data_IF_605640580598
#
_entry.id   IF_605640580598
#
_cell.length_a   1.000
_cell.length_b   1.000
_cell.length_c   1.000
_cell.angle_alpha   90.00
_cell.angle_beta   90.00
_cell.angle_gamma   90.00
#
_symmetry.space_group_name_H-M   'P 1'
#
loop_
_entity.id
_entity.type
_entity.pdbx_description
1 polymer ?
#
# COMPACT_ATOMS: atom_id res chain seq x y z
N UNK A 1 -16.78 -14.14 62.73
CA UNK A 1 -17.69 -13.67 61.33
C UNK A 1 -17.71 -14.00 60.73
N UNK A 2 -17.96 -14.44 59.65
CA UNK A 2 -17.82 -14.64 58.21
C UNK A 2 -18.42 -14.24 57.12
N UNK A 3 -18.08 -13.12 55.96
CA UNK A 3 -18.54 -12.41 55.14
C UNK A 3 -18.51 -13.28 54.12
N UNK A 4 -19.79 -13.46 53.69
CA UNK A 4 -20.03 -14.20 51.93
C UNK A 4 -21.37 -13.53 51.88
N UNK A 5 -21.27 -12.51 51.09
CA UNK A 5 -22.36 -11.99 49.94
C UNK A 5 -21.43 -11.16 49.30
N UNK A 6 -21.56 -12.34 48.25
CA UNK A 6 -21.28 -11.57 46.55
C UNK A 6 -22.82 -10.92 46.20
N UNK A 7 -22.81 -10.01 46.51
CA UNK A 7 -23.95 -9.25 46.03
C UNK A 7 -24.37 -9.58 44.36
N UNK A 8 -25.65 -9.83 44.83
CA UNK A 8 -26.78 -10.09 43.00
C UNK A 8 -26.49 -9.18 41.98
N UNK A 9 -25.85 -7.98 42.62
CA UNK A 9 -25.71 -6.53 41.72
C UNK A 9 -24.44 -6.63 40.87
N UNK A 10 -23.58 -7.25 41.41
CA UNK A 10 -22.11 -7.78 40.86
C UNK A 10 -22.01 -8.49 39.79
N UNK A 11 -23.11 -9.49 39.68
CA UNK A 11 -23.55 -10.88 38.81
C UNK A 11 -24.23 -10.02 37.91
N UNK A 12 -25.01 -9.56 38.08
CA UNK A 12 -25.82 -8.70 36.61
C UNK A 12 -24.68 -7.62 36.26
N UNK A 13 -24.25 -6.88 37.00
CA UNK A 13 -23.08 -5.76 35.89
C UNK A 13 -21.94 -6.26 35.37
N UNK A 14 -21.20 -7.52 35.97
CA UNK A 14 -20.58 -8.25 34.85
C UNK A 14 -21.38 -9.08 34.33
N UNK A 15 -22.43 -9.08 33.72
CA UNK A 15 -23.11 -10.10 32.75
C UNK A 15 -23.34 -9.09 31.40
N UNK A 16 -23.85 -7.62 32.09
CA UNK A 16 -23.79 -7.02 30.65
C UNK A 16 -22.60 -5.99 30.62
N UNK A 17 -21.34 -6.09 31.07
CA UNK A 17 -20.39 -5.85 30.59
C UNK A 17 -19.78 -6.84 30.05
N UNK A 18 -19.42 -7.32 28.87
CA UNK A 18 -19.31 -8.15 28.26
C UNK A 18 -18.49 -7.73 27.47
N UNK A 19 -17.57 -6.88 26.87
CA UNK A 19 -16.65 -6.47 26.17
C UNK A 19 -16.05 -7.28 25.26
N UNK A 20 -16.19 -8.58 25.15
CA UNK A 20 -15.57 -9.06 24.06
C UNK A 20 -16.48 -9.76 23.38
N UNK A 21 -17.88 -9.93 23.78
CA UNK A 21 -19.26 -10.20 22.94
C UNK A 21 -19.63 -8.89 22.24
N UNK A 22 -19.90 -7.91 23.02
CA UNK A 22 -20.13 -6.49 22.84
C UNK A 22 -18.98 -6.19 21.68
N UNK A 23 -17.97 -6.17 21.48
CA UNK A 23 -16.95 -5.37 20.54
C UNK A 23 -16.65 -6.59 19.13
N UNK A 24 -17.55 -8.33 19.77
CA UNK A 24 -17.53 -9.55 18.64
C UNK A 24 -16.12 -9.57 18.41
N UNK A 25 -15.10 -10.02 19.52
CA UNK A 25 -13.80 -9.98 19.63
C UNK A 25 -13.47 -11.28 18.67
N UNK A 26 -14.36 -12.16 18.31
CA UNK A 26 -13.99 -13.44 17.63
C UNK A 26 -13.99 -12.98 16.02
N UNK A 27 -15.44 -12.28 15.78
CA UNK A 27 -15.06 -11.84 14.28
C UNK A 27 -14.78 -10.38 14.44
N UNK A 28 -13.90 -10.09 14.95
CA UNK A 28 -12.50 -9.05 14.85
C UNK A 28 -11.29 -9.83 14.28
N UNK A 29 -10.90 -10.89 15.48
CA UNK A 29 -10.16 -11.33 15.02
C UNK A 29 -9.93 -12.47 14.04
N UNK A 30 -11.09 -12.75 13.94
CA UNK A 30 -11.16 -13.67 12.07
C UNK A 30 -10.92 -12.76 11.06
N UNK A 31 -11.64 -11.41 11.62
CA UNK A 31 -11.65 -10.60 10.07
C UNK A 31 -9.83 -10.04 9.98
N UNK A 32 -9.45 -9.84 11.04
CA UNK A 32 -8.43 -9.25 10.97
C UNK A 32 -6.87 -10.68 10.98
N UNK A 33 -7.58 -11.82 11.09
CA UNK A 33 -6.65 -13.32 10.46
C UNK A 33 -6.26 -13.43 9.18
N UNK A 34 -7.73 -13.53 8.40
CA UNK A 34 -7.69 -13.09 7.18
C UNK A 34 -7.65 -12.25 6.23
N UNK A 35 -7.24 -11.18 6.76
CA UNK A 35 -6.46 -9.88 6.23
C UNK A 35 -5.47 -9.84 6.21
N UNK A 36 -4.59 -10.69 7.43
CA UNK A 36 -3.23 -10.62 7.59
C UNK A 36 -2.88 -11.89 6.67
N UNK A 37 -3.28 -12.89 6.61
CA UNK A 37 -3.48 -13.89 5.37
C UNK A 37 -3.53 -14.17 3.97
N UNK A 38 -4.45 -12.97 3.83
CA UNK A 38 -4.59 -12.30 2.59
C UNK A 38 -3.51 -11.67 2.02
N UNK A 39 -2.53 -10.73 2.92
CA UNK A 39 -1.34 -10.15 2.64
C UNK A 39 -0.40 -10.66 2.67
N UNK A 40 0.04 -11.91 3.74
CA UNK A 40 1.01 -12.74 3.37
C UNK A 40 0.88 -13.54 1.87
N UNK A 41 -0.14 -13.99 1.51
CA UNK A 41 -0.38 -14.64 -0.29
C UNK A 41 -0.03 -13.84 -0.77
N UNK A 42 -0.07 -12.21 -0.99
CA UNK A 42 0.25 -11.53 -2.09
C UNK A 42 1.34 -11.36 -2.24
N UNK A 43 2.32 -11.62 -0.95
CA UNK A 43 3.99 -11.23 -1.00
C UNK A 43 4.88 -12.53 -0.57
N UNK A 44 4.20 -13.81 -1.22
CA UNK A 44 4.91 -14.94 -1.44
C UNK A 44 5.67 -14.77 -2.73
N UNK A 45 7.11 -14.80 -2.37
CA UNK A 45 7.69 -14.33 -3.30
C UNK A 45 7.78 -15.64 -4.60
N UNK A 46 7.35 -15.32 -5.70
CA UNK A 46 7.43 -16.16 -7.21
C UNK A 46 8.78 -16.49 -7.31
N UNK A 47 9.87 -17.16 -6.90
CA UNK A 47 10.76 -17.74 -7.61
C UNK A 47 10.68 -17.63 -9.14
N UNK A 48 11.28 -16.79 -9.69
CA UNK A 48 11.25 -16.57 -11.34
C UNK A 48 12.04 -17.78 -12.00
N UNK A 49 11.26 -18.59 -12.68
CA UNK A 49 12.33 -20.12 -13.28
C UNK A 49 13.12 -19.77 -14.17
N UNK A 50 12.92 -18.39 -14.75
CA UNK A 50 13.82 -17.92 -15.80
C UNK A 50 14.01 -16.19 -15.26
N UNK A 51 15.63 -15.90 -15.16
CA UNK A 51 15.85 -14.51 -15.24
C UNK A 51 16.24 -13.59 -16.43
N UNK A 52 15.34 -13.52 -17.54
CA UNK A 52 15.50 -12.85 -18.69
C UNK A 52 16.22 -11.28 -18.27
N UNK A 53 17.60 -11.25 -18.48
CA UNK A 53 18.35 -10.18 -18.75
C UNK A 53 17.66 -9.06 -19.56
N UNK A 54 18.45 -7.58 -18.96
CA UNK A 54 17.91 -6.20 -19.41
C UNK A 54 17.93 -6.31 -20.63
N UNK A 55 19.08 -6.72 -21.31
CA UNK A 55 19.70 -6.51 -22.59
C UNK A 55 18.73 -7.77 -23.39
N UNK A 56 18.61 -8.79 -23.20
CA UNK A 56 18.00 -10.02 -23.83
C UNK A 56 16.55 -9.16 -24.03
N UNK A 57 15.40 -8.50 -23.19
CA UNK A 57 14.71 -7.89 -23.31
C UNK A 57 14.31 -7.03 -24.05
N UNK A 58 15.25 -5.86 -23.91
CA UNK A 58 15.73 -4.67 -24.79
C UNK A 58 15.58 -5.10 -26.31
N UNK A 59 16.56 -6.25 -26.50
CA UNK A 59 16.80 -6.81 -27.62
C UNK A 59 15.38 -7.57 -28.13
N UNK A 60 14.68 -7.98 -27.66
CA UNK A 60 13.48 -8.99 -27.83
C UNK A 60 12.14 -7.97 -28.04
N UNK A 61 12.41 -6.62 -27.64
CA UNK A 61 11.36 -5.44 -27.80
C UNK A 61 12.12 -4.64 -28.80
N UNK A 62 13.06 -4.49 -29.41
CA UNK A 62 13.65 -3.88 -30.78
C UNK A 62 13.66 -2.53 -29.91
N UNK A 63 14.17 -2.11 -28.99
CA UNK A 63 14.41 -1.11 -28.13
C UNK A 63 15.51 -0.11 -28.50
N UNK A 64 15.90 0.69 -29.20
CA UNK A 64 16.88 1.56 -29.24
C UNK A 64 17.18 2.17 -27.78
N UNK A 65 18.35 2.52 -27.39
CA UNK A 65 19.55 2.92 -26.52
C UNK A 65 18.20 4.69 -26.68
N UNK A 66 18.21 5.23 -27.63
CA UNK A 66 17.15 6.67 -27.49
C UNK A 66 15.85 6.20 -27.21
N UNK A 67 15.43 5.56 -27.60
CA UNK A 67 13.61 4.94 -27.02
C UNK A 67 13.68 4.86 -25.43
N UNK A 68 14.99 3.94 -24.62
CA UNK A 68 14.92 4.03 -23.44
C UNK A 68 14.89 4.97 -22.67
N UNK A 69 15.64 6.22 -23.30
CA UNK A 69 16.13 7.43 -22.07
C UNK A 69 14.87 8.13 -22.95
N UNK A 70 14.09 8.00 -23.87
CA UNK A 70 12.77 8.96 -23.91
C UNK A 70 11.54 8.13 -22.99
N UNK A 71 11.56 6.90 -23.66
CA UNK A 71 10.78 6.55 -22.15
C UNK A 71 10.99 6.33 -20.61
N UNK A 72 12.14 6.33 -20.38
CA UNK A 72 12.93 6.74 -18.92
C UNK A 72 12.24 8.29 -18.62
N UNK A 73 12.47 9.59 -19.16
CA UNK A 73 11.81 10.32 -19.11
C UNK A 73 10.20 10.75 -18.87
N UNK A 74 9.78 10.12 -19.82
CA UNK A 74 8.26 10.18 -19.49
C UNK A 74 7.77 9.55 -18.90
N UNK A 75 8.36 8.02 -18.02
CA UNK A 75 7.46 7.72 -16.79
C UNK A 75 8.53 8.52 -15.73
N UNK A 76 9.34 8.91 -15.66
CA UNK A 76 9.39 10.14 -14.31
C UNK A 76 8.32 11.15 -14.48
N UNK A 77 8.87 12.01 -15.58
CA UNK A 77 7.30 12.85 -15.55
C UNK A 77 6.34 12.67 -15.40
N UNK A 78 5.39 11.36 -15.99
CA UNK A 78 4.61 10.91 -15.49
C UNK A 78 3.64 10.56 -14.13
N UNK A 79 5.39 9.92 -13.44
CA UNK A 79 4.70 9.48 -11.72
C UNK A 79 5.00 11.05 -10.89
N UNK A 80 5.61 12.06 -11.25
CA UNK A 80 5.43 13.18 -10.42
C UNK A 80 4.07 13.95 -10.73
N UNK A 81 3.88 13.66 -11.81
CA UNK A 81 2.04 14.11 -12.31
C UNK A 81 1.26 13.80 -11.57
N UNK A 82 1.61 12.28 -11.13
CA UNK A 82 0.58 11.50 -10.45
C UNK A 82 0.58 11.98 -9.10
N UNK A 83 1.89 12.26 -8.37
CA UNK A 83 1.61 12.24 -7.20
C UNK A 83 1.21 14.01 -6.98
N UNK A 84 1.53 15.13 -7.96
CA UNK A 84 0.74 16.38 -7.53
C UNK A 84 -0.59 16.17 -8.25
N UNK A 85 -1.30 15.36 -8.82
CA UNK A 85 -2.54 14.85 -8.37
C UNK A 85 -3.23 14.64 -7.05
N UNK A 86 -2.57 13.22 -6.76
CA UNK A 86 -2.73 12.95 -5.72
C UNK A 86 -2.74 13.44 -4.47
N UNK A 87 -1.95 14.86 -4.05
CA UNK A 87 -1.43 15.84 -3.28
C UNK A 87 -2.55 17.27 -3.63
N UNK A 88 -3.61 17.42 -5.08
CA UNK A 88 -4.15 18.32 -4.91
C UNK A 88 -5.74 17.26 -4.63
N UNK A 89 -6.11 15.96 -5.28
CA UNK A 89 -7.12 15.35 -4.47
C UNK A 89 -7.29 15.19 -2.81
N UNK A 90 -5.77 15.29 -2.16
CA UNK A 90 -6.07 14.94 -1.13
C UNK A 90 -6.23 16.53 -0.69
N UNK A 91 -6.20 17.31 -0.77
CA UNK A 91 -5.82 18.96 0.14
C UNK A 91 -7.99 18.89 -0.39
N UNK A 92 -8.16 18.75 -1.52
CA UNK A 92 -9.65 18.74 -1.87
C UNK A 92 -10.14 17.76 -0.77
N UNK A 93 -9.75 16.32 -0.30
CA UNK A 93 -10.43 15.52 0.20
C UNK A 93 -10.42 16.56 2.00
N UNK A 94 -9.49 17.05 1.95
CA UNK A 94 -9.54 17.61 4.05
C UNK A 94 -10.30 18.20 3.48
N UNK A 95 -10.77 19.39 2.64
CA UNK A 95 -11.62 20.33 2.54
C UNK A 95 -13.16 19.56 2.31
N UNK A 96 -13.50 18.84 1.47
CA UNK A 96 -14.77 17.44 2.16
C UNK A 96 -14.38 16.96 2.99
N UNK A 97 -13.74 16.52 4.05
CA UNK A 97 -13.63 16.41 5.71
C UNK A 97 -14.21 17.25 6.55
N UNK A 98 -13.86 18.63 6.03
CA UNK A 98 -14.16 19.79 7.11
C UNK A 98 -15.58 19.51 6.60
N UNK A 99 -16.10 19.82 5.76
CA UNK A 99 -17.37 20.19 5.34
C UNK A 99 -18.43 18.97 6.17
N UNK A 100 -18.00 18.04 6.25
CA UNK A 100 -18.71 16.69 7.11
C UNK A 100 -19.66 15.81 6.13
N UNK A 101 -19.02 15.79 4.57
CA UNK A 101 -19.46 15.08 4.03
C UNK A 101 -18.70 13.92 3.85
N UNK A 102 -18.39 12.72 4.57
CA UNK A 102 -17.26 11.39 5.19
C UNK A 102 -17.93 10.82 3.71
N UNK A 103 -18.65 10.31 2.98
CA UNK A 103 -18.94 9.31 2.18
C UNK A 103 -17.82 9.75 0.63
N UNK A 104 -18.03 11.48 0.50
CA UNK A 104 -17.25 12.02 -0.90
C UNK A 104 -16.12 11.48 -0.21
N UNK A 105 -15.45 12.34 1.32
CA UNK A 105 -14.05 12.02 1.55
C UNK A 105 -13.28 10.54 1.91
N UNK A 106 -14.57 9.71 1.61
CA UNK A 106 -13.87 7.96 1.75
C UNK A 106 -13.77 7.37 0.06
N UNK A 107 -14.37 7.90 -0.50
CA UNK A 107 -14.51 7.65 -2.37
C UNK A 107 -13.01 8.51 -2.31
N UNK A 108 -13.03 10.27 -1.88
CA UNK A 108 -11.71 10.62 -2.77
C UNK A 108 -9.97 10.34 -1.94
N UNK A 109 -10.33 9.44 -0.52
CA UNK A 109 -9.21 8.95 -0.35
C UNK A 109 -8.96 7.62 -1.25
N UNK A 110 -9.94 6.61 -1.24
CA UNK A 110 -9.75 5.97 -2.15
C UNK A 110 -8.72 6.01 -4.05
N UNK A 111 -9.19 7.54 -4.14
CA UNK A 111 -8.66 7.93 -5.38
C UNK A 111 -7.36 8.55 -5.39
N UNK A 112 -7.15 9.00 -4.08
CA UNK A 112 -5.55 9.47 -3.62
C UNK A 112 -4.92 8.09 -3.54
N UNK A 113 -5.20 6.83 -3.10
CA UNK A 113 -3.97 5.71 -2.59
C UNK A 113 -4.25 5.22 -4.61
N UNK A 114 -5.16 5.17 -5.43
CA UNK A 114 -4.64 4.88 -6.51
C UNK A 114 -3.89 5.53 -7.49
N UNK A 115 -4.09 6.98 -7.54
CA UNK A 115 -3.26 7.71 -7.76
C UNK A 115 -1.43 7.76 -7.45
N UNK A 116 -1.09 7.49 -5.82
CA UNK A 116 0.08 6.82 -5.34
C UNK A 116 -0.04 5.59 -5.52
N UNK A 117 -0.23 4.93 -5.95
CA UNK A 117 -0.01 3.04 -6.75
C UNK A 117 0.68 3.23 -7.85
N UNK A 118 -0.03 4.46 -8.77
CA UNK A 118 0.04 4.66 -10.15
C UNK A 118 1.67 5.67 -9.93
N UNK A 119 1.48 6.47 -9.07
CA UNK A 119 3.08 7.26 -9.27
C UNK A 119 4.52 6.34 -9.00
N UNK A 120 4.20 5.40 -7.50
CA UNK A 120 4.29 4.45 -7.23
C UNK A 120 5.16 3.54 -9.02
N UNK A 121 4.02 2.92 -8.77
CA UNK A 121 4.95 1.95 -10.51
C UNK A 121 5.31 2.94 -11.46
N UNK A 122 5.05 4.28 -11.92
CA UNK A 122 5.98 4.68 -12.70
C UNK A 122 7.36 5.14 -12.36
N UNK A 123 7.52 5.32 -11.21
CA UNK A 123 8.74 5.52 -10.27
C UNK A 123 9.61 4.55 -10.56
N UNK A 124 8.81 3.58 -10.46
CA UNK A 124 9.53 2.04 -10.03
C UNK A 124 10.34 1.94 -11.61
N UNK A 125 9.16 1.68 -12.59
CA UNK A 125 9.58 1.44 -14.03
C UNK A 125 10.93 2.82 -14.79
N UNK A 126 10.66 3.84 -13.74
CA UNK A 126 11.73 4.70 -14.29
C UNK A 126 13.14 3.97 -13.89
N UNK A 127 13.09 3.39 -12.32
CA UNK A 127 13.65 2.93 -11.35
C UNK A 127 14.27 1.69 -12.52
N UNK A 128 14.04 0.58 -12.82
CA UNK A 128 14.29 -0.36 -13.70
C UNK A 128 14.81 -0.03 -14.99
N UNK A 129 14.80 0.86 -15.47
CA UNK A 129 15.24 1.41 -16.71
C UNK A 129 16.43 2.26 -16.61
N UNK A 130 16.52 2.98 -15.22
CA UNK A 130 17.83 3.28 -15.12
C UNK A 130 18.76 2.71 -14.90
N UNK A 131 18.61 1.77 -13.61
CA UNK A 131 19.57 0.83 -13.28
C UNK A 131 19.73 -0.50 -14.36
N UNK A 132 18.93 -0.19 -15.56
CA UNK A 132 19.08 -1.53 -16.74
C UNK A 132 18.98 -2.72 -15.54
N UNK A 133 18.49 -3.33 -15.13
CA UNK A 133 18.09 -4.90 -13.95
C UNK A 133 16.38 -4.77 -14.63
N UNK A 134 16.23 -5.98 -14.35
CA UNK A 134 14.94 -6.60 -14.10
C UNK A 134 14.67 -6.98 -12.79
N UNK A 135 13.58 -7.03 -12.57
CA UNK A 135 13.72 -7.77 -10.91
C UNK A 135 13.71 -6.97 -10.05
N UNK A 136 14.31 -5.98 -10.17
CA UNK A 136 14.83 -5.31 -8.56
C UNK A 136 13.89 -5.37 -7.54
N UNK A 137 14.22 -5.53 -5.97
CA UNK A 137 13.28 -5.78 -5.08
C UNK A 137 12.69 -4.40 -4.93
N UNK A 138 11.54 -4.12 -3.98
CA UNK A 138 11.19 -2.79 -3.63
C UNK A 138 12.14 -2.34 -2.56
N UNK A 139 12.50 -2.87 -1.82
CA UNK A 139 13.83 -2.66 -0.49
C UNK A 139 15.00 -1.89 -1.21
N UNK A 140 15.59 -2.36 -2.57
CA UNK A 140 16.67 -2.30 -3.45
C UNK A 140 16.15 -0.65 -3.62
N UNK A 141 14.89 -0.66 -4.26
CA UNK A 141 13.98 0.59 -5.36
C UNK A 141 14.15 1.59 -3.94
N UNK A 142 13.78 1.47 -2.61
CA UNK A 142 13.40 2.37 -1.69
C UNK A 142 14.85 2.91 -1.11
N UNK A 143 15.91 2.18 -0.87
CA UNK A 143 16.96 2.68 -0.58
C UNK A 143 18.04 3.28 -1.72
N UNK A 144 18.12 3.04 -3.02
CA UNK A 144 18.88 3.48 -4.14
C UNK A 144 18.79 4.81 -5.16
N UNK A 145 16.89 4.37 -4.99
CA UNK A 145 15.72 5.26 -5.85
C UNK A 145 15.54 6.27 -4.74
N UNK A 146 14.88 5.99 -3.50
CA UNK A 146 13.90 7.24 -3.18
C UNK A 146 15.42 7.80 -2.03
N UNK A 147 16.20 7.28 -1.50
CA UNK A 147 17.10 7.54 -0.51
C UNK A 147 18.37 7.70 -0.99
N UNK A 148 18.39 7.68 -2.58
CA UNK A 148 19.58 7.95 -2.80
C UNK A 148 20.82 7.10 -2.10
N UNK A 149 20.77 5.91 -1.70
CA UNK A 149 21.54 5.50 -0.85
C UNK A 149 22.85 5.15 -1.85
N UNK A 150 24.37 5.41 -2.11
CA UNK A 150 25.39 4.58 -3.00
C UNK A 150 25.76 3.64 -2.68
N UNK A 151 25.82 2.42 -3.63
CA UNK A 151 26.68 1.39 -3.03
C UNK A 151 27.75 1.65 -2.26
#
# INVERSE_FOLDING_TARGET
MKKKSGSRIVRVFTRIINVRKWFDWDRMKSLTLYLVNGIKRLFIPQEPTHVESFDEAARKLKLSEADLVIKQKALFRLSIIMVVAAFMILIYTGYQFLYGSWKATIISLVVVMIALVLAFRYHFWYYQIKQRKLGCTVKEWYRQGLLGEKE
#
